data_IF_865309349355
#
_entry.id   IF_865309349355
#
_cell.length_a   1.000
_cell.length_b   1.000
_cell.length_c   1.000
_cell.angle_alpha   90.00
_cell.angle_beta   90.00
_cell.angle_gamma   90.00
#
_symmetry.space_group_name_H-M   'P 1'
#
loop_
_entity.id
_entity.type
_entity.pdbx_description
1 polymer ?
#
# COMPACT_ATOMS: atom_id res chain seq x y z
N UNK A 1 -9.79 -18.67 12.43
CA UNK A 1 -8.85 -17.78 11.54
C UNK A 1 -8.53 -16.66 11.89
N UNK A 2 -7.63 -16.40 12.27
CA UNK A 2 -7.39 -15.14 12.81
C UNK A 2 -7.81 -13.83 11.84
N UNK A 3 -8.99 -13.11 11.98
CA UNK A 3 -9.55 -11.88 11.71
C UNK A 3 -9.01 -10.86 12.22
N UNK A 4 -7.22 -10.19 12.27
CA UNK A 4 -7.12 -8.96 13.13
C UNK A 4 -7.74 -8.36 12.53
N UNK A 5 -7.15 -6.78 13.04
CA UNK A 5 -7.78 -5.54 12.67
C UNK A 5 -7.46 -5.19 11.53
N UNK A 6 -8.17 -4.48 10.86
CA UNK A 6 -7.66 -3.86 9.50
C UNK A 6 -6.57 -3.90 8.56
N UNK A 7 -5.65 -4.97 8.20
CA UNK A 7 -4.27 -4.72 8.00
C UNK A 7 -3.87 -3.44 7.33
N UNK A 8 -2.48 -2.61 7.98
CA UNK A 8 -2.17 -1.53 7.62
C UNK A 8 -0.96 -1.49 7.07
N UNK A 9 -0.44 -0.72 6.22
CA UNK A 9 0.01 -0.79 4.80
C UNK A 9 1.63 -0.05 5.49
N UNK A 10 2.67 -1.04 5.51
CA UNK A 10 3.77 -1.18 6.43
C UNK A 10 5.09 -0.09 5.26
N UNK A 11 4.65 -0.29 4.06
CA UNK A 11 5.68 0.65 2.71
C UNK A 11 4.94 1.33 1.72
N UNK A 12 5.25 1.82 1.51
CA UNK A 12 4.60 3.12 0.70
C UNK A 12 5.73 3.66 -0.69
N UNK A 13 5.26 4.68 -1.36
CA UNK A 13 6.09 5.54 -2.51
C UNK A 13 6.94 6.11 -1.55
N UNK A 14 8.11 6.09 -2.28
CA UNK A 14 8.72 7.00 -1.81
C UNK A 14 9.37 8.70 -2.21
N UNK A 15 8.32 8.80 -3.48
CA UNK A 15 8.12 10.26 -4.01
C UNK A 15 6.90 10.40 -3.96
N UNK A 16 5.61 9.87 -3.64
CA UNK A 16 4.76 10.72 -3.44
C UNK A 16 4.07 10.61 -2.64
N UNK A 17 3.55 11.45 -1.73
CA UNK A 17 2.77 11.47 -0.90
C UNK A 17 0.86 12.16 -0.68
N UNK A 18 0.24 11.35 -0.08
CA UNK A 18 -1.10 11.38 0.00
C UNK A 18 -1.53 11.87 1.42
N UNK A 19 -2.18 13.03 1.75
CA UNK A 19 -2.49 13.36 3.58
C UNK A 19 -0.79 13.08 4.31
N UNK A 20 -0.02 13.73 4.06
CA UNK A 20 1.34 13.28 4.51
C UNK A 20 2.07 11.77 4.95
N UNK A 21 1.08 10.71 4.08
CA UNK A 21 1.45 9.75 4.63
C UNK A 21 2.25 9.23 2.45
N UNK A 22 3.14 8.15 2.64
CA UNK A 22 3.49 7.33 1.70
C UNK A 22 2.07 6.67 1.05
N UNK A 23 2.31 7.63 -0.36
CA UNK A 23 0.84 6.72 -1.46
C UNK A 23 0.85 5.04 -1.04
N UNK A 24 0.02 4.39 -1.23
CA UNK A 24 0.42 2.89 -1.50
C UNK A 24 -0.02 2.49 -3.03
N UNK A 25 0.89 1.11 -3.40
CA UNK A 25 0.63 0.60 -4.77
C UNK A 25 1.06 -0.57 -4.27
N UNK A 26 0.41 -0.85 -6.07
CA UNK A 26 0.97 -2.32 -6.44
C UNK A 26 2.41 -3.01 -5.65
N UNK A 27 2.52 -3.91 -5.06
CA UNK A 27 3.32 -4.30 -4.42
C UNK A 27 4.07 -3.89 -3.03
N UNK A 28 3.46 -3.31 -2.86
CA UNK A 28 3.69 -2.89 -1.48
C UNK A 28 2.99 -3.38 -0.34
N UNK A 29 4.58 -3.64 0.78
CA UNK A 29 3.87 -4.81 2.10
C UNK A 29 2.82 -3.90 2.94
N UNK A 30 2.08 -5.01 3.70
CA UNK A 30 1.45 -4.95 5.12
C UNK A 30 2.23 -5.17 6.22
N UNK A 31 1.17 -4.97 7.09
CA UNK A 31 2.01 -5.28 8.62
C UNK A 31 2.29 -6.47 9.39
N UNK A 32 1.51 -7.30 8.22
CA UNK A 32 0.81 -9.06 8.96
C UNK A 32 1.80 -9.57 7.22
N UNK A 33 2.75 -9.14 6.54
CA UNK A 33 3.31 -9.94 5.79
C UNK A 33 2.89 -10.09 4.21
N UNK A 34 1.60 -9.27 4.20
CA UNK A 34 1.11 -9.29 3.00
C UNK A 34 1.77 -8.32 1.69
N UNK A 35 0.71 -8.38 0.82
CA UNK A 35 1.13 -7.69 -0.54
C UNK A 35 0.11 -6.74 -0.87
N UNK A 36 0.05 -5.79 -1.81
CA UNK A 36 -0.92 -4.78 -2.20
C UNK A 36 -0.90 -5.69 -3.37
N UNK A 37 -2.63 -6.27 -4.25
CA UNK A 37 -2.25 -7.43 -5.55
C UNK A 37 -2.54 -6.82 -6.59
N UNK A 38 -3.74 -5.41 -6.12
CA UNK A 38 -4.00 -4.81 -7.19
C UNK A 38 -4.73 -3.66 -6.90
N UNK A 39 -4.62 -2.54 -7.65
CA UNK A 39 -5.07 -0.99 -7.61
C UNK A 39 -5.81 -0.30 -9.11
N UNK A 40 -5.88 0.36 -9.05
CA UNK A 40 -6.27 1.18 -10.34
C UNK A 40 -5.57 1.06 -11.76
N UNK A 41 -5.92 0.45 -12.54
CA UNK A 41 -5.26 0.26 -13.83
C UNK A 41 -4.39 1.39 -14.70
N UNK A 42 -5.20 2.07 -14.69
CA UNK A 42 -5.18 3.70 -15.35
C UNK A 42 -4.12 4.50 -14.40
N UNK A 43 -3.74 4.55 -13.00
CA UNK A 43 -3.14 5.38 -12.23
C UNK A 43 -1.60 4.77 -11.93
N UNK A 44 -0.80 5.41 -12.00
CA UNK A 44 0.63 5.24 -11.50
C UNK A 44 1.16 6.27 -10.98
N UNK A 45 1.87 5.07 -9.81
CA UNK A 45 1.86 6.45 -8.82
C UNK A 45 3.29 6.40 -8.54
N UNK A 46 3.71 7.55 -8.40
CA UNK A 46 5.34 7.55 -8.71
C UNK A 46 6.72 7.11 -9.71
N UNK A 47 5.36 6.74 -11.07
CA UNK A 47 6.37 6.80 -12.41
C UNK A 47 6.06 5.31 -12.90
#
# INVERSE_FOLDING_TARGET
>A
ICIGPPDSISAGSSSVTINGKPAARVGDSTSHGGKILSGMPTVLIGG
#
